data_IF_838652202645
#
_entry.id   IF_838652202645
#
_cell.length_a   1.000
_cell.length_b   1.000
_cell.length_c   1.000
_cell.angle_alpha   90.00
_cell.angle_beta   90.00
_cell.angle_gamma   90.00
#
_symmetry.space_group_name_H-M   'P 1'
#
loop_
_entity.id
_entity.type
_entity.pdbx_description
1 polymer ?
#
# COMPACT_ATOMS: atom_id res chain seq x y z
N UNK A 1 20.06 52.95 12.78
CA UNK A 1 20.13 52.41 11.14
C UNK A 1 18.86 51.01 11.52
N UNK A 2 18.05 51.22 10.74
CA UNK A 2 16.88 50.14 11.00
C UNK A 2 16.84 49.95 9.97
N UNK A 3 16.53 48.44 9.94
CA UNK A 3 16.27 47.07 9.29
C UNK A 3 15.33 45.92 9.47
N UNK A 4 14.48 46.47 9.08
CA UNK A 4 12.81 45.66 9.58
C UNK A 4 12.82 43.91 9.03
N UNK A 5 12.49 43.18 9.50
CA UNK A 5 12.31 41.75 8.64
C UNK A 5 10.79 41.96 8.51
N UNK A 6 10.34 41.23 7.62
CA UNK A 6 9.01 41.43 6.94
C UNK A 6 8.83 39.62 7.00
N UNK A 7 7.85 39.36 8.05
CA UNK A 7 7.20 37.96 8.76
C UNK A 7 6.01 37.88 7.51
N UNK A 8 6.15 37.19 6.77
CA UNK A 8 4.91 36.77 5.78
C UNK A 8 3.77 35.74 6.45
N UNK A 9 2.86 36.60 6.93
CA UNK A 9 1.80 35.62 7.14
C UNK A 9 0.65 34.70 6.35
N UNK A 10 0.90 33.69 5.61
CA UNK A 10 -0.15 33.39 5.07
C UNK A 10 -1.33 32.57 5.60
N UNK A 11 -2.59 33.83 5.85
CA UNK A 11 -4.11 33.10 6.40
C UNK A 11 -4.19 31.99 5.05
N UNK A 12 -5.23 30.96 5.70
CA UNK A 12 -5.50 30.03 4.90
C UNK A 12 -7.05 30.12 5.28
N UNK A 13 -7.95 30.73 3.98
CA UNK A 13 -9.23 30.74 3.73
C UNK A 13 -10.08 29.42 3.77
N UNK A 14 -10.94 29.13 4.79
CA UNK A 14 -11.80 27.78 4.54
C UNK A 14 -12.79 28.79 4.29
N UNK A 15 -13.36 28.07 2.43
CA UNK A 15 -14.78 28.65 1.63
C UNK A 15 -14.84 26.81 1.48
N UNK A 16 -16.26 27.24 2.04
CA UNK A 16 -17.17 26.10 1.94
C UNK A 16 -17.68 25.51 1.04
N UNK A 17 -17.87 23.98 0.56
CA UNK A 17 -18.62 23.99 -0.85
C UNK A 17 -20.09 24.06 -0.34
N UNK A 18 -21.10 24.06 -2.04
CA UNK A 18 -22.03 23.93 -1.99
C UNK A 18 -22.61 23.71 -3.55
N UNK A 19 -24.10 23.09 -4.27
CA UNK A 19 -23.78 21.95 -5.64
C UNK A 19 -24.21 22.83 -6.69
N UNK A 20 -23.80 22.58 -7.36
CA UNK A 20 -25.06 22.72 -8.80
C UNK A 20 -26.07 21.91 -9.69
N UNK A 21 -26.79 22.26 -9.94
CA UNK A 21 -27.89 20.80 -10.27
C UNK A 21 -28.02 21.43 -11.70
N UNK A 22 -27.90 19.93 -12.88
CA UNK A 22 -28.88 19.71 -13.80
C UNK A 22 -29.25 20.89 -15.34
N UNK A 23 -29.25 20.91 -15.50
CA UNK A 23 -30.26 20.78 -17.26
C UNK A 23 -29.93 20.67 -18.70
N UNK A 24 -31.00 19.62 -18.79
CA UNK A 24 -31.05 18.37 -20.55
C UNK A 24 -30.94 19.90 -21.64
N UNK A 25 -30.72 19.93 -23.00
CA UNK A 25 -31.45 19.68 -23.82
C UNK A 25 -30.99 18.70 -24.91
N UNK A 26 -31.41 18.51 -26.42
CA UNK A 26 -31.71 17.22 -26.97
C UNK A 26 -30.80 17.32 -28.36
N UNK A 27 -30.32 16.12 -28.50
CA UNK A 27 -30.49 15.91 -30.30
C UNK A 27 -30.00 14.53 -30.70
N UNK A 28 -31.14 14.23 -31.07
CA UNK A 28 -31.79 12.96 -31.97
C UNK A 28 -30.43 12.75 -33.18
N UNK A 29 -30.57 11.90 -33.46
CA UNK A 29 -30.12 11.26 -34.97
C UNK A 29 -29.82 9.46 -34.68
N UNK A 30 -31.38 9.22 -35.53
CA UNK A 30 -30.64 7.04 -35.92
C UNK A 30 -30.44 7.13 -37.32
N UNK A 31 -29.72 6.20 -37.99
CA UNK A 31 -29.55 5.35 -38.86
C UNK A 31 -29.06 4.51 -38.95
N UNK A 32 -29.60 3.00 -39.29
CA UNK A 32 -29.02 2.11 -39.49
C UNK A 32 -28.88 1.90 -40.68
N UNK A 33 -27.86 1.14 -41.22
CA UNK A 33 -28.34 -0.20 -42.22
C UNK A 33 -27.09 -1.19 -42.39
N UNK A 34 -27.22 -2.62 -42.37
CA UNK A 34 -26.09 -3.47 -42.80
C UNK A 34 -25.98 -3.13 -44.04
N UNK A 35 -24.91 -4.25 -44.00
CA UNK A 35 -24.73 -4.95 -45.85
C UNK A 35 -23.38 -5.95 -45.06
N UNK A 36 -23.87 -7.22 -45.93
CA UNK A 36 -23.25 -8.45 -45.89
C UNK A 36 -21.85 -8.25 -47.20
N UNK A 37 -20.45 -8.81 -46.72
CA UNK A 37 -19.52 -9.33 -48.35
C UNK A 37 -18.88 -9.64 -47.81
N UNK A 38 -18.48 -11.16 -47.98
CA UNK A 38 -17.13 -12.29 -47.75
C UNK A 38 -15.94 -12.01 -48.84
N UNK A 39 -15.16 -12.62 -47.96
CA UNK A 39 -13.82 -12.29 -48.36
C UNK A 39 -13.39 -13.31 -49.91
N UNK A 40 -12.00 -12.81 -50.41
CA UNK A 40 -11.08 -13.69 -50.23
C UNK A 40 -9.63 -13.24 -49.74
N UNK A 41 -8.66 -14.21 -49.00
CA UNK A 41 -7.16 -14.15 -48.69
C UNK A 41 -6.37 -13.98 -49.85
N UNK A 42 -5.16 -13.15 -49.40
CA UNK A 42 -4.30 -13.50 -49.98
C UNK A 42 -3.14 -12.69 -48.92
N UNK A 43 -2.13 -13.25 -48.58
CA UNK A 43 -0.97 -13.00 -48.07
C UNK A 43 0.53 -13.15 -48.74
N UNK A 44 1.56 -12.30 -48.90
CA UNK A 44 2.33 -12.41 -47.72
C UNK A 44 2.75 -10.99 -47.44
N UNK A 45 3.93 -10.60 -46.82
CA UNK A 45 5.23 -10.11 -46.85
C UNK A 45 5.26 -9.06 -45.76
N UNK A 46 5.81 -9.13 -44.55
CA UNK A 46 5.99 -8.14 -43.04
C UNK A 46 7.12 -6.93 -43.67
N UNK A 47 6.81 -5.81 -43.08
CA UNK A 47 7.47 -4.84 -43.14
C UNK A 47 8.31 -4.92 -41.28
N UNK A 48 9.26 -5.38 -41.78
CA UNK A 48 10.28 -5.21 -40.32
C UNK A 48 10.14 -4.08 -39.87
N UNK A 49 9.07 -3.49 -39.03
CA UNK A 49 9.14 -2.33 -38.24
C UNK A 49 9.98 -2.24 -36.61
N UNK A 50 11.47 -1.55 -36.64
CA UNK A 50 11.70 -1.72 -35.74
C UNK A 50 11.54 -0.21 -35.01
N UNK A 51 10.39 -0.69 -33.94
CA UNK A 51 10.23 0.38 -33.02
C UNK A 51 11.17 0.90 -32.04
N UNK A 52 11.99 1.95 -31.74
CA UNK A 52 12.52 2.30 -31.17
C UNK A 52 11.96 2.19 -30.10
N UNK A 53 12.58 1.86 -28.47
CA UNK A 53 12.10 1.90 -27.15
C UNK A 53 12.22 3.47 -26.69
N UNK A 54 11.11 4.26 -27.47
CA UNK A 54 10.88 5.81 -26.87
C UNK A 54 9.55 6.46 -26.63
N UNK A 55 9.02 6.45 -25.63
CA UNK A 55 8.50 7.15 -24.98
C UNK A 55 8.14 7.22 -23.33
N UNK A 56 8.81 7.77 -22.70
CA UNK A 56 8.34 8.62 -21.24
C UNK A 56 7.10 8.96 -21.39
N UNK A 57 6.27 7.94 -21.12
CA UNK A 57 5.02 8.77 -20.54
C UNK A 57 5.02 9.18 -19.31
N UNK A 58 4.41 10.30 -19.70
CA UNK A 58 4.39 11.31 -18.33
C UNK A 58 3.53 10.34 -17.28
N UNK A 59 4.27 9.56 -16.37
CA UNK A 59 3.77 9.02 -15.20
C UNK A 59 2.95 10.31 -14.64
N UNK A 60 1.85 10.40 -13.86
CA UNK A 60 1.39 11.18 -12.92
C UNK A 60 1.92 11.30 -11.69
N UNK A 61 3.32 12.00 -10.94
CA UNK A 61 3.23 12.30 -9.90
C UNK A 61 4.11 11.40 -8.84
N UNK A 62 4.13 9.96 -9.52
CA UNK A 62 5.17 8.90 -8.35
C UNK A 62 6.62 9.89 -8.11
N UNK A 63 7.32 10.17 -7.47
CA UNK A 63 8.43 10.30 -7.10
C UNK A 63 9.05 8.97 -6.37
N UNK A 64 9.20 7.43 -7.69
CA UNK A 64 9.98 6.21 -7.14
C UNK A 64 11.25 7.34 -6.59
N UNK A 65 11.55 6.38 -5.07
CA UNK A 65 13.00 6.64 -5.00
C UNK A 65 13.80 5.36 -5.51
N UNK A 66 14.92 5.35 -6.40
CA UNK A 66 15.67 3.96 -6.28
C UNK A 66 16.32 3.94 -4.79
N UNK A 67 16.08 3.80 -3.80
CA UNK A 67 16.15 3.11 -2.73
C UNK A 67 16.01 1.74 -2.52
N UNK A 68 16.95 0.89 -2.91
CA UNK A 68 16.78 -0.74 -2.95
C UNK A 68 16.30 -1.20 -1.29
N UNK A 69 15.31 -2.08 -1.67
CA UNK A 69 14.56 -2.18 -0.11
C UNK A 69 15.31 -2.88 0.59
N UNK A 70 15.42 -2.45 1.76
CA UNK A 70 16.59 -2.88 2.81
C UNK A 70 17.64 -1.83 2.68
N UNK A 71 17.93 -1.36 1.65
CA UNK A 71 19.25 0.15 1.78
C UNK A 71 19.31 0.73 2.86
N UNK A 72 20.13 1.32 3.62
CA UNK A 72 20.08 2.52 4.72
C UNK A 72 19.29 3.81 3.91
N UNK A 73 19.63 4.47 2.69
CA UNK A 73 18.53 5.22 2.17
C UNK A 73 17.09 4.47 2.23
N UNK A 74 16.85 3.49 1.88
CA UNK A 74 15.09 2.75 2.18
C UNK A 74 14.92 3.08 3.73
N UNK A 75 15.72 2.97 4.81
CA UNK A 75 15.27 2.81 6.17
C UNK A 75 15.71 4.61 6.44
N UNK A 76 16.21 5.10 5.67
CA UNK A 76 15.62 6.45 5.95
C UNK A 76 14.52 7.38 5.61
N UNK A 77 14.36 7.03 4.27
CA UNK A 77 13.09 7.21 3.63
C UNK A 77 12.01 6.94 5.05
N UNK A 78 12.05 5.95 5.01
CA UNK A 78 10.81 5.38 6.02
C UNK A 78 10.89 5.87 7.83
N UNK A 79 11.72 6.02 7.98
CA UNK A 79 11.79 6.92 9.14
C UNK A 79 10.87 8.01 9.57
N UNK A 80 11.03 9.04 8.77
CA UNK A 80 10.09 10.11 9.02
C UNK A 80 8.41 9.79 8.11
N UNK A 81 8.44 9.01 7.75
CA UNK A 81 7.26 8.11 7.20
C UNK A 81 6.44 7.21 7.94
N UNK A 82 5.15 6.96 8.26
CA UNK A 82 4.39 6.12 8.12
C UNK A 82 3.94 5.58 7.10
N UNK A 83 4.26 4.21 7.27
CA UNK A 83 4.41 2.99 6.03
C UNK A 83 3.08 1.95 6.23
N UNK A 84 2.83 1.29 4.71
CA UNK A 84 2.12 0.63 4.89
C UNK A 84 1.51 -0.07 5.53
N UNK A 85 2.66 -1.16 5.82
CA UNK A 85 3.16 -1.77 7.22
C UNK A 85 2.74 -1.65 8.60
N UNK A 86 2.57 -0.79 8.60
CA UNK A 86 2.23 -0.42 10.04
C UNK A 86 0.86 0.38 10.32
N UNK A 87 -0.10 0.76 9.11
CA UNK A 87 -1.39 1.20 9.60
C UNK A 87 -1.89 0.47 10.13
N UNK A 88 -1.94 -1.13 10.37
CA UNK A 88 -2.69 -1.49 11.50
C UNK A 88 -2.74 -1.25 12.60
N UNK A 89 -1.31 -1.01 12.86
CA UNK A 89 -0.94 -0.66 14.01
C UNK A 89 -0.98 1.09 14.77
N UNK A 90 -1.25 1.59 13.98
CA UNK A 90 -1.71 3.12 13.83
C UNK A 90 -3.19 3.26 13.72
N UNK A 91 -3.58 2.56 13.33
CA UNK A 91 -5.21 2.31 13.32
C UNK A 91 -5.72 1.71 14.98
N UNK A 92 -4.81 1.14 15.55
CA UNK A 92 -5.06 0.17 17.26
C UNK A 92 -5.76 -1.16 16.81
N UNK A 93 -4.95 -1.85 15.96
CA UNK A 93 -5.83 -2.78 15.82
C UNK A 93 -5.10 -4.19 16.92
N UNK A 94 -4.13 -3.27 17.28
CA UNK A 94 -3.25 -4.37 18.39
C UNK A 94 -3.41 -4.21 19.55
N UNK A 95 -3.62 -4.78 20.58
CA UNK A 95 -3.95 -4.49 22.25
C UNK A 95 -2.67 -4.07 22.42
N UNK A 96 -2.85 -3.53 23.99
CA UNK A 96 -1.99 -2.80 24.48
C UNK A 96 -1.57 -1.84 24.24
N UNK A 97 0.12 -1.58 24.23
CA UNK A 97 0.66 0.28 23.55
C UNK A 97 0.97 0.42 22.37
N UNK A 98 0.91 -0.58 21.20
CA UNK A 98 1.67 -0.74 20.46
C UNK A 98 1.09 0.18 19.31
N UNK A 99 -0.11 0.99 19.42
CA UNK A 99 -0.32 2.35 18.38
C UNK A 99 0.98 3.63 19.45
N UNK A 100 1.10 3.48 20.43
CA UNK A 100 1.58 4.70 21.64
C UNK A 100 3.20 4.34 21.00
N UNK A 101 3.21 2.88 20.80
CA UNK A 101 4.89 2.56 20.30
C UNK A 101 5.15 3.05 19.12
N UNK A 102 4.37 2.79 18.15
CA UNK A 102 4.72 3.51 16.51
C UNK A 102 5.00 4.82 16.93
N UNK A 103 3.84 5.48 17.87
CA UNK A 103 3.94 6.93 17.97
C UNK A 103 5.41 7.39 18.18
N UNK A 104 5.66 6.69 19.57
CA UNK A 104 7.08 7.16 20.04
C UNK A 104 8.37 7.05 19.09
N UNK A 105 8.20 5.70 18.54
CA UNK A 105 9.39 5.57 17.32
C UNK A 105 8.95 6.63 16.37
N UNK A 106 8.53 7.13 15.58
CA UNK A 106 7.85 8.52 14.81
C UNK A 106 8.76 9.64 15.40
N UNK A 107 7.87 9.66 16.37
CA UNK A 107 8.70 10.98 17.67
C UNK A 107 9.99 11.13 17.74
N UNK A 108 10.48 9.83 18.97
CA UNK A 108 11.55 10.11 19.05
C UNK A 108 12.40 9.32 18.42
N UNK A 109 13.58 10.07 18.05
CA UNK A 109 14.85 9.27 17.28
C UNK A 109 15.90 8.33 18.60
N UNK A 110 15.02 7.51 19.00
CA UNK A 110 15.33 6.31 19.49
C UNK A 110 15.92 5.20 18.93
N UNK A 111 17.42 4.71 19.68
CA UNK A 111 17.89 3.45 19.00
C UNK A 111 17.22 2.39 19.49
N UNK A 112 17.01 1.70 18.24
CA UNK A 112 15.83 0.75 18.39
C UNK A 112 15.66 -0.09 19.57
N UNK A 113 14.85 -0.63 20.21
CA UNK A 113 14.54 -1.16 21.62
C UNK A 113 14.98 -2.84 21.30
N UNK A 114 15.32 -3.25 22.40
CA UNK A 114 15.85 -4.82 22.14
C UNK A 114 14.48 -5.52 21.47
N UNK A 115 14.40 -5.34 20.51
CA UNK A 115 13.31 -6.38 20.33
C UNK A 115 13.84 -7.94 20.40
N UNK A 116 12.35 -8.32 20.80
CA UNK A 116 12.28 -9.67 21.39
C UNK A 116 12.52 -10.56 20.09
N UNK A 117 13.16 -12.02 20.87
CA UNK A 117 13.91 -12.84 19.77
C UNK A 117 13.06 -13.24 18.81
N UNK A 118 11.44 -13.60 18.90
CA UNK A 118 10.37 -14.07 18.09
C UNK A 118 10.05 -13.41 16.78
N UNK A 119 10.31 -12.00 17.22
CA UNK A 119 9.92 -10.89 16.70
C UNK A 119 11.22 -10.74 15.35
N UNK A 120 12.01 -10.71 15.96
CA UNK A 120 13.60 -11.11 14.89
C UNK A 120 13.54 -12.52 14.60
N UNK A 121 13.72 -13.38 14.74
CA UNK A 121 13.09 -14.87 13.78
C UNK A 121 12.19 -14.35 13.20
N UNK A 122 10.52 -13.85 13.47
CA UNK A 122 10.11 -13.81 12.21
C UNK A 122 9.97 -12.50 11.05
N UNK A 123 10.80 -12.09 11.30
CA UNK A 123 11.50 -11.11 10.28
C UNK A 123 12.67 -11.55 9.57
N UNK A 124 13.32 -12.06 10.28
CA UNK A 124 14.33 -13.13 9.45
C UNK A 124 14.19 -13.99 8.45
N UNK A 125 13.24 -14.57 9.03
CA UNK A 125 12.63 -15.97 8.39
C UNK A 125 11.76 -15.50 6.93
N UNK A 126 11.38 -14.14 7.13
CA UNK A 126 10.51 -13.53 6.27
C UNK A 126 11.09 -12.69 5.25
N UNK A 127 12.51 -12.51 5.42
CA UNK A 127 14.08 -11.79 4.69
C UNK A 127 14.25 -13.06 3.80
N UNK A 128 14.86 -14.29 4.32
CA UNK A 128 14.93 -15.06 3.82
C UNK A 128 14.76 -16.10 2.42
N UNK A 129 13.02 -15.56 2.77
CA UNK A 129 12.17 -16.70 2.42
C UNK A 129 11.54 -15.58 1.12
N UNK A 130 11.74 -14.23 1.21
CA UNK A 130 11.11 -13.06 0.23
C UNK A 130 11.19 -13.90 -1.56
N UNK A 131 12.45 -14.07 -1.82
CA UNK A 131 13.29 -14.29 -2.93
C UNK A 131 12.41 -15.26 -3.58
N UNK A 132 12.80 -16.82 -2.40
CA UNK A 132 12.21 -18.25 -3.22
C UNK A 132 10.49 -17.80 -3.37
N UNK A 133 9.78 -17.29 -2.46
CA UNK A 133 8.86 -17.20 -2.50
C UNK A 133 7.78 -15.88 -3.91
N UNK A 134 8.68 -15.08 -4.23
CA UNK A 134 8.86 -14.29 -5.33
C UNK A 134 8.67 -15.56 -6.50
N UNK A 135 9.69 -16.17 -6.81
CA UNK A 135 10.28 -16.85 -7.45
C UNK A 135 9.13 -18.35 -7.59
N UNK A 136 8.64 -18.56 -6.47
CA UNK A 136 7.53 -19.54 -6.87
C UNK A 136 6.45 -19.35 -7.33
N UNK A 137 5.96 -17.67 -7.14
CA UNK A 137 4.86 -16.96 -7.78
C UNK A 137 4.77 -16.84 -8.94
N UNK A 138 5.89 -16.26 -9.86
CA UNK A 138 6.71 -16.52 -10.82
C UNK A 138 6.32 -17.44 -11.84
N UNK A 139 6.85 -18.54 -11.05
CA UNK A 139 6.40 -20.18 -11.84
C UNK A 139 5.13 -20.22 -11.47
N UNK A 140 4.25 -20.15 -10.46
CA UNK A 140 3.10 -20.86 -10.44
C UNK A 140 2.00 -19.89 -11.78
N UNK A 141 2.10 -18.28 -11.83
CA UNK A 141 1.48 -17.68 -12.63
C UNK A 141 2.02 -17.01 -14.05
N UNK A 142 3.15 -17.92 -14.35
CA UNK A 142 3.89 -16.95 -15.48
C UNK A 142 3.77 -15.23 -15.69
N UNK A 143 3.58 -14.85 -14.58
CA UNK A 143 4.24 -13.34 -14.59
C UNK A 143 5.05 -12.72 -14.10
N UNK A 144 5.85 -12.21 -15.18
CA UNK A 144 6.88 -11.35 -14.51
C UNK A 144 6.43 -10.39 -13.07
N UNK A 145 7.55 -10.25 -12.36
CA UNK A 145 7.26 -9.33 -11.23
C UNK A 145 8.72 -8.40 -11.18
N UNK A 146 8.25 -6.83 -11.66
CA UNK A 146 9.11 -5.46 -11.36
C UNK A 146 9.49 -5.04 -9.81
N UNK A 147 10.77 -4.83 -9.26
CA UNK A 147 11.24 -4.60 -8.34
C UNK A 147 11.08 -3.17 -8.06
N UNK A 148 10.51 -2.30 -7.05
CA UNK A 148 10.05 -1.28 -6.44
C UNK A 148 10.84 -0.85 -5.42
N UNK A 149 11.32 0.20 -5.00
CA UNK A 149 12.28 0.24 -3.39
C UNK A 149 11.12 1.19 -2.87
N UNK A 150 11.03 1.99 -2.68
CA UNK A 150 10.00 2.56 -1.82
C UNK A 150 9.04 4.01 -2.77
N UNK A 151 7.96 3.82 -2.53
CA UNK A 151 6.94 4.98 -2.88
C UNK A 151 6.34 5.87 -2.10
N UNK A 152 6.27 7.25 -2.44
CA UNK A 152 5.65 7.59 -1.61
C UNK A 152 4.44 8.26 -2.07
N UNK A 153 3.21 8.94 -1.26
CA UNK A 153 2.20 9.40 -2.14
C UNK A 153 2.49 10.91 -2.83
N UNK A 154 1.82 10.84 -3.99
CA UNK A 154 1.92 11.22 -5.26
C UNK A 154 1.35 12.85 -4.67
N UNK A 155 0.51 12.87 -3.77
CA UNK A 155 -0.15 14.24 -3.63
C UNK A 155 0.77 14.66 -2.20
N UNK A 156 1.23 16.04 -2.53
CA UNK A 156 2.03 16.20 -1.42
C UNK A 156 1.69 16.32 0.42
N UNK A 157 0.05 16.77 -0.02
CA UNK A 157 -0.52 16.90 1.55
C UNK A 157 -0.31 15.64 2.13
N UNK A 158 -0.16 14.41 1.47
CA UNK A 158 0.51 12.80 1.85
C UNK A 158 1.53 12.28 1.79
N UNK A 159 2.24 13.23 1.87
CA UNK A 159 4.01 13.01 1.77
C UNK A 159 4.38 12.22 2.84
N UNK A 160 3.82 12.11 3.83
CA UNK A 160 4.10 11.48 5.17
C UNK A 160 3.19 10.14 4.61
N UNK A 161 2.92 10.23 3.89
CA UNK A 161 2.82 7.95 3.81
C UNK A 161 3.45 7.78 2.73
N UNK A 162 3.87 6.29 2.98
CA UNK A 162 5.01 5.73 1.85
C UNK A 162 4.27 4.14 2.17
N UNK A 163 4.99 3.50 1.01
CA UNK A 163 4.78 2.27 0.47
C UNK A 163 5.81 1.59 0.09
N UNK A 164 5.80 0.32 0.05
CA UNK A 164 7.54 -0.72 -0.14
C UNK A 164 6.90 -2.06 -0.58
N UNK A 165 5.89 -2.27 -1.96
CA UNK A 165 5.59 -3.21 -2.20
C UNK A 165 6.70 -4.34 -2.68
N UNK A 166 6.43 -5.56 -2.80
CA UNK A 166 7.39 -6.77 -3.13
C UNK A 166 7.58 -6.90 -4.44
N UNK A 167 6.53 -6.41 -4.87
CA UNK A 167 6.71 -6.13 -6.50
C UNK A 167 5.59 -5.35 -7.52
N UNK A 168 5.93 -4.80 -8.41
CA UNK A 168 4.58 -4.85 -9.07
C UNK A 168 4.62 -5.92 -10.54
N UNK A 169 3.14 -6.25 -10.62
CA UNK A 169 3.04 -6.68 -11.62
C UNK A 169 2.16 -5.84 -12.81
N UNK A 170 2.77 -6.23 -14.25
CA UNK A 170 2.47 -6.10 -15.53
C UNK A 170 2.71 -4.45 -15.45
N UNK A 171 1.82 -3.70 -16.81
CA UNK A 171 2.16 -2.19 -16.99
C UNK A 171 0.76 -1.23 -16.37
N UNK A 172 1.26 -0.13 -16.06
CA UNK A 172 -0.24 1.04 -15.72
C UNK A 172 -0.79 0.93 -17.15
N UNK A 173 -2.15 1.15 -17.43
CA UNK A 173 -3.16 1.09 -15.94
C UNK A 173 -3.49 -0.63 -15.27
N UNK A 174 -3.33 -1.35 -15.97
CA UNK A 174 -3.91 -2.57 -16.13
C UNK A 174 -3.18 -3.41 -15.09
N UNK A 175 -1.87 -2.86 -14.98
CA UNK A 175 -1.05 -3.52 -13.32
C UNK A 175 -1.77 -3.68 -12.02
N UNK A 176 -0.79 -4.45 -11.25
CA UNK A 176 -1.18 -4.74 -9.70
C UNK A 176 0.22 -4.66 -9.01
N UNK A 177 -0.02 -5.47 -8.14
CA UNK A 177 0.86 -5.36 -6.52
C UNK A 177 0.66 -6.59 -6.42
N UNK A 178 2.65 -7.58 -5.79
CA UNK A 178 2.40 -8.62 -5.53
C UNK A 178 3.02 -7.71 -4.12
N UNK A 179 2.19 -8.29 -2.96
CA UNK A 179 2.81 -8.52 -1.61
C UNK A 179 2.63 -9.75 -0.92
N UNK A 180 3.80 -10.50 -0.69
CA UNK A 180 4.20 -11.28 -0.03
C UNK A 180 4.42 -11.54 1.31
N UNK A 181 4.25 -12.42 1.87
CA UNK A 181 4.10 -12.80 3.25
C UNK A 181 4.87 -14.61 3.38
N UNK A 182 5.32 -15.08 3.95
CA UNK A 182 5.78 -15.78 4.92
C UNK A 182 5.93 -15.72 6.08
N UNK A 183 4.56 -16.75 6.87
CA UNK A 183 4.26 -16.41 8.33
C UNK A 183 5.00 -17.50 8.66
N UNK A 184 5.49 -16.93 10.16
CA UNK A 184 6.80 -17.80 10.62
C UNK A 184 6.04 -18.68 12.07
N UNK A 185 4.50 -18.75 11.86
CA UNK A 185 3.84 -19.78 12.22
C UNK A 185 4.28 -20.26 13.92
N UNK A 186 4.02 -18.85 14.34
CA UNK A 186 4.41 -18.84 16.03
C UNK A 186 5.67 -19.09 16.58
N UNK A 187 6.81 -19.55 15.46
CA UNK A 187 8.28 -19.95 15.92
C UNK A 187 8.18 -21.31 14.73
N UNK A 188 7.30 -21.58 14.18
CA UNK A 188 7.06 -23.08 13.99
C UNK A 188 6.63 -23.29 12.37
N UNK A 189 7.46 -22.53 11.53
CA UNK A 189 7.48 -22.17 9.86
C UNK A 189 7.02 -23.56 9.19
N UNK A 190 8.20 -24.67 9.45
CA UNK A 190 7.93 -26.15 9.14
C UNK A 190 6.21 -26.66 9.12
N UNK A 191 5.41 -26.09 9.99
CA UNK A 191 4.37 -26.70 10.11
C UNK A 191 3.13 -25.63 9.72
N UNK A 192 3.49 -24.75 8.85
CA UNK A 192 2.83 -23.81 8.76
C UNK A 192 2.09 -23.63 7.70
N UNK A 193 0.63 -23.57 7.42
CA UNK A 193 0.01 -23.98 6.27
C UNK A 193 -0.24 -22.47 5.32
N UNK A 194 -0.79 -22.49 4.30
CA UNK A 194 -1.08 -21.15 3.37
C UNK A 194 -2.24 -21.31 3.79
N UNK A 195 -2.95 -19.96 3.74
CA UNK A 195 -4.10 -19.23 4.34
C UNK A 195 -5.35 -19.57 3.09
N UNK A 196 -6.41 -19.93 4.30
CA UNK A 196 -7.25 -20.17 3.24
C UNK A 196 -8.19 -19.23 2.49
N UNK A 197 -8.11 -17.58 3.84
CA UNK A 197 -8.43 -16.31 3.52
C UNK A 197 -7.84 -15.37 4.64
N UNK A 198 -7.47 -14.19 3.57
CA UNK A 198 -6.26 -12.96 3.91
C UNK A 198 -7.00 -12.73 5.46
N UNK A 199 -5.39 -12.69 6.22
CA UNK A 199 -5.77 -12.05 7.51
C UNK A 199 -6.23 -10.68 7.40
N UNK A 200 -7.28 -10.47 8.04
CA UNK A 200 -7.85 -8.63 7.88
C UNK A 200 -6.94 -8.01 8.46
N UNK A 201 -6.10 -7.98 8.91
CA UNK A 201 -5.02 -6.92 9.85
C UNK A 201 -4.35 -6.69 8.06
N UNK A 202 -3.75 -7.43 7.58
CA UNK A 202 -3.21 -6.64 5.99
C UNK A 202 -4.12 -5.90 5.45
N UNK A 203 -5.22 -5.54 5.68
CA UNK A 203 -6.17 -5.12 5.10
C UNK A 203 -5.86 -3.41 4.60
N UNK A 204 -5.37 -2.44 5.67
CA UNK A 204 -5.10 -1.75 5.56
C UNK A 204 -3.75 -1.44 4.56
N UNK A 205 -2.60 -2.49 4.49
CA UNK A 205 -1.75 -2.41 4.15
C UNK A 205 -2.13 -2.25 2.71
N UNK A 206 -2.48 -3.68 2.20
CA UNK A 206 -2.76 -3.71 0.48
C UNK A 206 -3.69 -2.31 0.22
N UNK A 207 -5.00 -1.88 0.89
CA UNK A 207 -5.25 -0.80 0.46
C UNK A 207 -4.35 0.76 0.18
N UNK A 208 -3.84 0.57 0.86
CA UNK A 208 -2.88 1.88 1.60
C UNK A 208 -1.65 1.57 0.42
N UNK A 209 -1.42 0.57 -0.53
CA UNK A 209 -0.59 0.34 -1.33
C UNK A 209 -1.36 0.54 -2.31
N UNK A 210 -2.22 0.33 -3.13
CA UNK A 210 -2.99 0.29 -4.04
C UNK A 210 -3.25 2.12 -4.09
N UNK A 211 -3.86 2.89 -3.45
CA UNK A 211 -3.55 4.07 -3.00
C UNK A 211 -1.92 4.56 -3.17
N UNK A 212 -1.27 4.81 -2.76
CA UNK A 212 0.10 5.57 -2.95
C UNK A 212 0.61 5.34 -4.69
N UNK A 213 0.33 3.87 -4.93
CA UNK A 213 1.03 3.27 -6.10
C UNK A 213 0.01 4.27 -7.16
N UNK A 214 -1.14 3.90 -7.16
CA UNK A 214 -2.24 4.09 -8.07
C UNK A 214 -2.61 2.69 -9.09
N UNK A 215 -3.07 1.83 -8.18
CA UNK A 215 -3.19 0.66 -8.65
C UNK A 215 -4.50 0.15 -7.93
N UNK A 216 -5.58 -0.79 -8.76
CA UNK A 216 -6.49 -1.50 -8.26
C UNK A 216 -6.73 -2.54 -7.98
N UNK A 217 -5.58 -3.53 -7.63
CA UNK A 217 -5.37 -4.52 -7.09
C UNK A 217 -4.27 -4.86 -6.50
N UNK A 218 -4.86 -6.08 -5.58
CA UNK A 218 -3.09 -6.79 -5.11
C UNK A 218 -3.88 -7.63 -4.92
N UNK A 219 -2.05 -8.81 -5.60
CA UNK A 219 -2.16 -10.29 -5.25
C UNK A 219 -1.54 -10.45 -3.69
N UNK A 220 -1.81 -10.72 -2.59
CA UNK A 220 -1.13 -11.05 -1.03
C UNK A 220 -1.17 -13.19 -1.54
N UNK A 221 -0.05 -12.70 -1.46
CA UNK A 221 0.62 -13.97 -1.64
C UNK A 221 0.99 -14.39 -0.21
N UNK A 222 0.39 -15.57 0.33
CA UNK A 222 1.08 -16.45 1.10
C UNK A 222 1.66 -17.32 0.70
N UNK A 223 3.03 -17.94 0.54
CA UNK A 223 4.09 -18.91 0.74
C UNK A 223 4.35 -19.64 2.57
N UNK A 224 4.65 -20.73 2.18
CA UNK A 224 5.12 -21.67 3.78
C UNK A 224 5.75 -22.71 2.87
N UNK A 225 6.44 -23.11 3.60
CA UNK A 225 7.36 -24.53 3.19
C UNK A 225 6.01 -25.88 2.70
N UNK A 226 5.03 -25.82 3.43
CA UNK A 226 3.80 -26.69 2.83
C UNK A 226 3.00 -26.09 1.29
N UNK A 227 2.94 -25.14 1.06
CA UNK A 227 2.03 -24.85 0.00
C UNK A 227 2.49 -23.27 -0.27
N UNK A 228 1.24 -22.92 -1.21
CA UNK A 228 1.12 -21.56 -1.12
C UNK A 228 -0.01 -21.04 -1.63
N UNK A 229 -0.85 -19.52 -1.38
CA UNK A 229 -2.06 -19.10 -2.27
C UNK A 229 -1.77 -17.78 -2.44
N UNK A 230 -2.51 -17.80 -3.34
CA UNK A 230 -2.92 -16.09 -4.19
C UNK A 230 -4.07 -15.72 -3.91
N UNK A 231 -4.41 -14.63 -2.93
CA UNK A 231 -5.63 -13.94 -2.45
C UNK A 231 -5.68 -12.52 -3.05
N UNK A 232 -6.45 -12.33 -4.70
CA UNK A 232 -6.55 -11.24 -4.83
C UNK A 232 -7.77 -10.64 -4.35
N UNK A 233 -7.31 -8.69 -4.36
CA UNK A 233 -7.77 -7.98 -2.80
C UNK A 233 -8.12 -6.71 -4.16
N UNK A 234 -9.63 -6.15 -4.13
CA UNK A 234 -9.29 -5.13 -5.24
C UNK A 234 -9.69 -3.68 -4.42
N UNK A 235 -9.14 -2.38 -4.81
CA UNK A 235 -8.92 -1.70 -4.15
C UNK A 235 -10.53 -0.48 -3.78
N UNK A 236 -10.74 -0.40 -2.40
CA UNK A 236 -11.81 0.02 -1.78
C UNK A 236 -11.56 1.21 -1.61
N UNK A 237 -12.65 2.36 -2.21
CA UNK A 237 -12.28 3.53 -2.18
C UNK A 237 -12.99 4.03 -0.37
N UNK A 238 -14.18 3.59 -0.21
CA UNK A 238 -14.69 3.95 1.11
C UNK A 238 -14.17 3.50 2.37
N UNK A 239 -13.32 2.36 2.49
CA UNK A 239 -12.36 1.60 2.89
C UNK A 239 -11.42 3.03 3.30
N UNK A 240 -10.97 3.03 2.48
CA UNK A 240 -9.58 3.93 2.05
C UNK A 240 -9.73 5.57 2.89
N UNK A 241 -10.75 6.10 2.17
CA UNK A 241 -11.31 6.75 3.77
C UNK A 241 -11.64 7.10 4.81
N UNK A 242 -11.71 5.81 5.39
CA UNK A 242 -12.04 6.15 6.53
C UNK A 242 -11.20 5.87 7.23
N UNK A 243 -9.83 4.77 6.67
CA UNK A 243 -8.47 4.29 6.97
C UNK A 243 -7.70 5.55 7.02
N UNK A 244 -7.75 6.60 5.41
CA UNK A 244 -7.14 8.40 5.93
C UNK A 244 -7.20 9.19 6.79
N UNK A 245 -8.64 8.97 7.25
CA UNK A 245 -8.64 10.18 8.20
C UNK A 245 -8.06 9.83 9.45
N UNK A 246 -8.26 8.41 9.62
CA UNK A 246 -7.45 8.05 11.04
C UNK A 246 -6.15 7.74 11.27
N UNK A 247 -5.29 7.81 10.16
CA UNK A 247 -4.07 7.88 10.03
C UNK A 247 -3.62 9.49 9.74
N UNK A 248 -4.54 10.13 9.29
CA UNK A 248 -4.64 11.44 9.65
C UNK A 248 -4.84 12.39 10.65
N UNK A 249 -5.44 11.65 11.52
CA UNK A 249 -5.58 11.76 12.95
C UNK A 249 -4.09 11.24 13.72
N UNK A 250 -3.63 10.29 13.60
CA UNK A 250 -2.50 9.90 13.81
C UNK A 250 -1.70 10.95 13.94
N UNK A 251 -1.42 11.13 12.63
CA UNK A 251 0.14 11.76 12.08
C UNK A 251 -0.10 13.21 12.23
N UNK A 252 -0.73 13.99 12.04
CA UNK A 252 -1.11 15.21 12.22
C UNK A 252 -1.51 15.59 13.35
N UNK A 253 -2.25 14.84 14.11
CA UNK A 253 -3.20 14.69 15.53
C UNK A 253 -1.83 14.84 16.21
N UNK A 254 -0.88 13.86 16.10
CA UNK A 254 -0.02 12.89 17.13
C UNK A 254 1.31 13.19 17.03
N UNK A 255 1.75 13.01 15.65
CA UNK A 255 3.11 12.87 15.62
C UNK A 255 3.85 14.23 15.43
N UNK A 256 3.06 15.27 14.30
CA UNK A 256 3.56 16.56 14.01
C UNK A 256 3.83 17.01 15.24
N UNK A 257 2.65 17.70 16.03
CA UNK A 257 2.30 18.34 17.33
C UNK A 257 4.00 18.22 18.50
N UNK A 258 3.86 16.60 18.04
CA UNK A 258 5.31 15.79 19.23
C UNK A 258 6.96 16.61 18.64
N UNK A 259 6.28 16.28 17.39
CA UNK A 259 8.07 16.75 16.90
C UNK A 259 8.25 17.94 16.99
N UNK A 260 7.35 19.22 16.97
CA UNK A 260 7.20 20.75 17.02
C UNK A 260 7.71 20.50 18.60
N UNK A 261 7.20 20.43 19.70
CA UNK A 261 7.05 20.38 20.76
C UNK A 261 8.58 20.06 20.99
N UNK A 262 9.33 19.08 20.82
CA UNK A 262 10.52 18.97 20.76
C UNK A 262 11.40 19.51 20.40
N UNK A 263 11.51 20.07 19.16
CA UNK A 263 12.07 20.89 18.27
C UNK A 263 12.70 22.44 19.14
N UNK A 264 11.22 22.95 19.90
CA UNK A 264 11.41 23.52 21.31
C UNK A 264 11.59 23.21 22.55
N UNK A 265 12.36 21.90 22.13
CA UNK A 265 12.72 21.73 23.67
C UNK A 265 11.62 21.58 24.83
N UNK A 266 10.59 21.69 24.59
CA UNK A 266 9.39 20.77 25.09
C UNK A 266 9.29 19.39 25.32
N UNK A 267 10.01 18.77 26.14
CA UNK A 267 9.63 17.16 26.20
C UNK A 267 8.35 16.55 26.83
N UNK A 268 8.22 17.44 27.76
CA UNK A 268 6.37 17.19 28.71
C UNK A 268 5.98 17.44 28.09
N UNK A 269 5.19 18.44 27.17
CA UNK A 269 4.08 18.95 26.38
C UNK A 269 4.34 17.83 24.72
N UNK A 270 5.12 17.15 24.55
CA UNK A 270 5.30 16.43 23.31
C UNK A 270 4.94 14.95 24.13
N UNK A 271 5.13 14.00 25.11
CA UNK A 271 4.40 13.48 25.69
C UNK A 271 2.74 13.26 25.95
N UNK A 272 2.29 14.80 26.00
CA UNK A 272 0.94 14.95 26.10
C UNK A 272 0.51 14.82 24.75
N UNK A 273 1.14 14.43 23.76
CA UNK A 273 0.81 14.03 22.43
C UNK A 273 0.76 12.79 22.20
N UNK A 274 0.66 11.82 22.89
CA UNK A 274 0.81 10.50 22.95
C UNK A 274 -0.30 10.03 22.25
N UNK A 275 -0.56 8.80 22.03
CA UNK A 275 -2.21 9.00 21.16
C UNK A 275 -2.68 7.03 22.44
N UNK A 276 -3.86 7.85 22.26
CA UNK A 276 -4.72 6.66 23.12
C UNK A 276 -4.01 5.08 22.52
N UNK A 277 -4.65 3.87 22.82
CA UNK A 277 -4.40 2.65 22.19
C UNK A 277 -4.88 2.22 21.18
N UNK A 278 -6.02 2.60 21.41
CA UNK A 278 -6.89 2.46 20.09
C UNK A 278 -8.03 4.01 19.68
N UNK A 279 -8.11 4.23 17.96
CA UNK A 279 -9.15 5.01 17.71
C UNK A 279 -10.25 5.18 17.79
N UNK A 280 -11.31 6.37 18.15
CA UNK A 280 -12.80 5.78 18.15
C UNK A 280 -13.48 5.11 16.91
N UNK A 281 -12.55 4.98 16.04
CA UNK A 281 -13.33 4.18 15.33
C UNK A 281 -12.86 2.73 14.69
N UNK A 282 -11.51 2.56 15.26
CA UNK A 282 -11.06 1.17 15.68
C UNK A 282 -11.90 0.16 15.39
N UNK A 283 -12.89 -0.17 16.31
CA UNK A 283 -13.93 -1.24 16.00
C UNK A 283 -14.19 -0.91 14.46
N UNK A 284 -14.81 -0.22 14.05
CA UNK A 284 -15.64 -0.11 12.59
C UNK A 284 -14.50 -0.80 11.65
N UNK A 285 -13.07 -0.18 11.31
CA UNK A 285 -12.53 -0.48 10.77
C UNK A 285 -12.50 -2.11 10.48
N UNK A 286 -11.97 -2.39 11.76
CA UNK A 286 -11.82 -4.00 12.18
C UNK A 286 -12.97 -4.81 11.58
N UNK A 287 -14.34 -4.16 11.34
CA UNK A 287 -15.38 -4.92 10.65
C UNK A 287 -15.26 -4.74 9.57
N UNK A 288 -14.90 -3.87 8.92
CA UNK A 288 -14.92 -3.40 7.34
C UNK A 288 -13.61 -4.11 6.82
N UNK A 289 -12.51 -4.27 7.74
CA UNK A 289 -11.51 -5.28 6.94
C UNK A 289 -11.89 -7.00 6.97
N UNK A 290 -12.45 -6.94 8.43
CA UNK A 290 -12.92 -8.97 8.40
C UNK A 290 -14.18 -9.24 7.00
N UNK A 291 -14.87 -7.84 6.40
CA UNK A 291 -15.72 -7.94 5.83
C UNK A 291 -14.89 -7.85 4.31
N UNK A 292 -14.19 -7.39 3.89
CA UNK A 292 -13.21 -7.52 2.98
C UNK A 292 -12.72 -8.30 2.71
N UNK A 293 -12.01 -9.03 3.97
CA UNK A 293 -11.42 -10.03 3.44
C UNK A 293 -11.89 -11.53 3.43
N UNK A 294 -12.98 -11.18 3.81
CA UNK A 294 -14.00 -12.52 3.43
C UNK A 294 -14.52 -12.40 2.02
N UNK A 295 -14.68 -11.25 1.90
CA UNK A 295 -15.06 -11.06 0.08
C UNK A 295 -13.48 -11.10 -1.11
N UNK A 296 -12.52 -11.18 -0.45
CA UNK A 296 -11.26 -11.33 -1.24
C UNK A 296 -11.40 -12.71 -2.24
N UNK A 297 -10.95 -12.86 -3.36
CA UNK A 297 -10.60 -13.63 -4.21
C UNK A 297 -9.46 -14.44 -3.75
N UNK A 298 -9.62 -15.94 -3.37
CA UNK A 298 -8.51 -16.77 -3.71
C UNK A 298 -8.88 -17.07 -5.10
N UNK A 299 -7.40 -16.83 -6.09
CA UNK A 299 -7.29 -17.22 -7.25
C UNK A 299 -6.54 -18.31 -7.23
N UNK A 300 -5.78 -18.88 -6.62
CA UNK A 300 -4.74 -19.98 -6.85
C UNK A 300 -4.41 -20.59 -5.36
N UNK A 301 -5.00 -21.81 -4.83
CA UNK A 301 -4.00 -22.74 -3.73
C UNK A 301 -3.03 -23.72 -4.22
N UNK A 302 -1.78 -24.03 -3.85
CA UNK A 302 -0.72 -24.70 -4.09
C UNK A 302 -1.07 -25.63 -2.72
N UNK A 303 -0.96 -27.12 -2.59
CA UNK A 303 -0.49 -28.22 -1.22
C UNK A 303 0.20 -29.17 -1.96
N UNK A 304 1.72 -29.30 -1.30
CA UNK A 304 2.64 -30.51 -1.43
C UNK A 304 2.59 -30.60 -2.92
N UNK A 305 2.83 -29.12 -3.47
CA UNK A 305 3.04 -29.29 -5.29
C UNK A 305 1.95 -29.92 -6.07
N UNK A 306 0.53 -29.61 -5.86
CA UNK A 306 -0.62 -29.98 -6.39
C UNK A 306 -1.04 -28.46 -6.81
N UNK A 307 -1.96 -27.77 -7.94
CA UNK A 307 -1.68 -26.68 -7.93
C UNK A 307 -3.35 -26.92 -8.25
N UNK A 308 -4.13 -25.66 -7.80
CA UNK A 308 -5.70 -25.43 -8.07
C UNK A 308 -6.08 -24.34 -7.99
N UNK A 309 -6.34 -23.72 -9.41
CA UNK A 309 -6.98 -22.42 -9.79
C UNK A 309 -8.33 -22.53 -9.48
N UNK A 310 -9.05 -21.45 -9.10
CA UNK A 310 -10.15 -20.99 -8.90
C UNK A 310 -10.92 -19.92 -9.54
N UNK A 311 -12.20 -19.79 -10.51
CA UNK A 311 -12.89 -18.67 -11.06
C UNK A 311 -13.46 -18.01 -10.27
#
# INVERSE_FOLDING_TARGET
MSTACITIFRSIHYIAAMPLSLRKIFGNEILRTFSTGTLPLISPTAPLVSCPPSSLVLATGLTPYDAPQRSDEWFALRRDRLTTSTFSTALGFWKGNRRSELWHEKVFLSDTQAMEASKRGAMEWGVLNETVAIERYKSITGRDVSLLGFAIHSEGQYDWLGASPDGLLGCFPDGGILEVKCPFNKGKPETGLPWSTMPFYYMPQVQGQMEILDREWVDLYCWTPNGSTIIRVCRERGYWELVQKILIDFWLGNVVPAREALLLGREEAARSYAPTSTHKQTGLVIVKSLKLAAEAKLLCREIAGHIEFYR
#
